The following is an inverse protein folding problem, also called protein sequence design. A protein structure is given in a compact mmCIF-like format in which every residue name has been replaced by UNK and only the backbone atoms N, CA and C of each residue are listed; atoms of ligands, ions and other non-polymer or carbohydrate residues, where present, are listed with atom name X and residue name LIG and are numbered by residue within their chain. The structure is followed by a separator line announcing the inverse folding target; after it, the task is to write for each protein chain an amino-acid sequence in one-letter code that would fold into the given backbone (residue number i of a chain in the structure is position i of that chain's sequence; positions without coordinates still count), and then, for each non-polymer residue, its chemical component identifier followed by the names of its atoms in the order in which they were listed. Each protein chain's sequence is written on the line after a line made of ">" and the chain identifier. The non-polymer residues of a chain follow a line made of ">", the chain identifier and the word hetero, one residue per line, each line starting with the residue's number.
data_IF_055717499046
#
_entry.id   IF_055717499046
#
_cell.length_a   1.000
_cell.length_b   1.000
_cell.length_c   1.000
_cell.angle_alpha   90.00
_cell.angle_beta   90.00
_cell.angle_gamma   90.00
#
_symmetry.space_group_name_H-M   'P 1'
#
loop_
_entity.id
_entity.type
_entity.pdbx_description
1 polymer ?
#
# COMPACT_ATOMS: atom_id res chain seq x y z
N UNK A 1 -11.91 17.26 -25.08
CA UNK A 1 -11.98 16.15 -26.27
C UNK A 1 -12.78 14.80 -26.14
N UNK A 2 -13.65 14.51 -26.84
CA UNK A 2 -13.76 13.09 -26.36
C UNK A 2 -12.95 12.18 -26.24
N UNK A 3 -12.46 10.99 -25.71
CA UNK A 3 -12.03 10.00 -25.51
C UNK A 3 -11.77 9.17 -26.76
N UNK A 4 -10.92 8.52 -27.28
CA UNK A 4 -10.90 7.44 -28.39
C UNK A 4 -10.85 6.37 -27.28
N UNK A 5 -10.68 5.15 -28.41
CA UNK A 5 -10.74 3.62 -27.84
C UNK A 5 -9.46 3.22 -29.29
N UNK A 6 -8.14 2.94 -29.18
CA UNK A 6 -7.93 2.70 -30.26
C UNK A 6 -6.85 1.42 -29.84
N UNK A 7 -6.99 0.27 -30.64
CA UNK A 7 -6.04 -1.06 -30.41
C UNK A 7 -4.81 -0.81 -31.37
N UNK A 8 -3.34 -1.59 -31.50
CA UNK A 8 -2.11 -1.39 -32.47
C UNK A 8 -1.68 -2.34 -32.24
N UNK A 9 -1.77 -3.48 -33.25
CA UNK A 9 -1.17 -4.57 -33.35
C UNK A 9 0.66 -3.93 -33.52
N UNK A 10 0.17 -2.89 -34.36
CA UNK A 10 2.19 -2.09 -34.44
C UNK A 10 2.66 -2.22 -33.16
N UNK A 11 1.89 -1.16 -32.17
CA UNK A 11 2.30 -1.20 -30.48
C UNK A 11 2.18 -1.96 -29.39
N UNK A 12 1.68 -3.06 -30.49
CA UNK A 12 1.42 -3.88 -28.90
C UNK A 12 0.25 -4.00 -27.91
N UNK A 13 -0.94 -3.16 -28.23
CA UNK A 13 -1.03 -2.32 -27.56
C UNK A 13 -2.84 -1.51 -27.75
N UNK A 14 -3.73 -1.68 -26.31
CA UNK A 14 -4.82 -0.85 -25.92
C UNK A 14 -5.05 0.12 -25.20
N UNK A 15 -5.85 1.22 -25.95
CA UNK A 15 -5.64 2.24 -25.05
C UNK A 15 -7.08 3.06 -25.04
N UNK A 16 -7.33 3.54 -24.06
CA UNK A 16 -8.65 4.98 -23.70
C UNK A 16 -8.16 6.21 -23.35
N UNK A 17 -8.10 6.94 -24.57
CA UNK A 17 -7.47 8.27 -24.02
C UNK A 17 -8.02 9.43 -24.71
N UNK A 18 -7.53 10.30 -24.14
CA UNK A 18 -7.55 12.10 -25.03
C UNK A 18 -6.31 12.24 -25.92
N UNK A 19 -7.16 11.91 -27.50
CA UNK A 19 -6.15 12.67 -28.01
C UNK A 19 -5.04 13.58 -28.25
N UNK A 20 -3.75 13.41 -27.93
CA UNK A 20 -2.39 14.56 -27.49
C UNK A 20 -3.23 15.83 -28.82
N UNK A 21 -2.57 16.83 -28.63
CA UNK A 21 -3.00 18.42 -29.68
C UNK A 21 -1.72 17.64 -30.82
N UNK A 22 -1.92 18.51 -31.89
CA UNK A 22 -1.17 17.70 -32.96
C UNK A 22 -1.15 16.82 -33.90
N UNK A 23 -2.57 16.07 -34.08
CA UNK A 23 -3.09 15.63 -35.05
C UNK A 23 -2.96 15.83 -36.56
N UNK A 24 -2.18 14.88 -37.18
CA UNK A 24 -1.70 15.29 -38.93
C UNK A 24 -2.68 13.73 -39.71
N UNK A 25 -2.27 12.54 -39.21
CA UNK A 25 -3.01 11.36 -39.74
C UNK A 25 -3.73 10.40 -38.59
N UNK A 26 -5.21 10.51 -38.47
CA UNK A 26 -5.21 9.52 -37.39
C UNK A 26 -5.06 7.94 -37.63
N UNK A 27 -4.59 7.71 -38.81
CA UNK A 27 -4.25 5.88 -39.44
C UNK A 27 -2.80 5.62 -38.92
N UNK A 28 -1.93 6.69 -38.40
CA UNK A 28 -0.51 6.07 -37.93
C UNK A 28 -0.61 6.36 -36.73
N UNK A 29 -0.37 5.26 -36.14
CA UNK A 29 -0.24 4.88 -34.74
C UNK A 29 1.15 5.81 -33.63
N UNK A 30 1.99 6.15 -34.95
CA UNK A 30 3.25 6.85 -34.36
C UNK A 30 2.60 8.95 -34.31
N UNK A 31 1.43 8.82 -34.87
CA UNK A 31 1.17 10.36 -34.93
C UNK A 31 1.04 11.02 -33.45
N UNK A 32 1.40 12.32 -33.31
CA UNK A 32 1.48 13.01 -31.93
C UNK A 32 0.07 12.83 -31.65
N UNK A 33 -0.98 12.68 -31.84
CA UNK A 33 -2.53 12.24 -31.35
C UNK A 33 -2.10 10.95 -30.56
N UNK A 34 -1.56 10.10 -30.85
CA UNK A 34 -1.44 8.58 -30.35
C UNK A 34 -0.42 8.91 -29.54
N UNK A 35 0.13 9.83 -28.93
CA UNK A 35 1.15 9.08 -28.10
C UNK A 35 1.07 8.89 -26.63
N UNK A 36 -0.32 9.13 -26.38
CA UNK A 36 -1.10 8.28 -25.31
C UNK A 36 -0.87 6.45 -24.96
N UNK A 37 -1.02 6.14 -26.34
CA UNK A 37 -0.80 4.81 -26.89
C UNK A 37 0.66 4.28 -26.95
N UNK A 38 1.65 5.16 -27.51
CA UNK A 38 2.76 4.51 -27.61
C UNK A 38 3.85 4.72 -26.54
N UNK A 39 3.52 6.05 -25.71
CA UNK A 39 4.42 6.76 -24.51
C UNK A 39 3.51 6.63 -23.28
N UNK A 40 2.88 5.56 -22.68
CA UNK A 40 1.79 6.11 -21.84
C UNK A 40 2.54 6.63 -20.34
N UNK A 41 3.20 6.17 -20.33
CA UNK A 41 3.91 6.79 -19.22
C UNK A 41 4.33 8.59 -18.58
N UNK A 42 4.31 8.99 -19.88
CA UNK A 42 4.55 10.44 -19.64
C UNK A 42 3.16 11.12 -20.56
N UNK A 43 2.31 10.62 -20.30
CA UNK A 43 1.23 10.80 -21.09
C UNK A 43 -0.20 10.54 -20.37
N UNK A 44 0.02 10.08 -18.70
CA UNK A 44 -1.05 9.48 -17.80
C UNK A 44 -1.68 10.10 -17.55
N UNK A 45 -2.25 11.30 -17.88
CA UNK A 45 -3.05 12.47 -17.16
C UNK A 45 -3.91 12.34 -18.65
N UNK A 46 -4.00 12.12 -19.75
CA UNK A 46 -5.01 11.32 -20.89
C UNK A 46 -5.18 10.67 -21.10
N UNK A 47 -4.81 9.40 -20.31
CA UNK A 47 -5.24 7.93 -20.38
C UNK A 47 -6.02 7.37 -18.99
N UNK A 48 -7.67 7.19 -19.85
CA UNK A 48 -8.49 6.35 -19.07
C UNK A 48 -8.15 4.68 -19.13
N UNK A 49 -7.59 4.15 -19.86
CA UNK A 49 -7.32 2.97 -19.90
C UNK A 49 -6.15 2.50 -20.84
N UNK A 50 -5.28 1.55 -20.41
CA UNK A 50 -3.98 1.47 -21.30
C UNK A 50 -3.62 -0.37 -20.86
N UNK A 51 -3.46 -1.28 -21.76
CA UNK A 51 -3.18 -2.37 -21.82
C UNK A 51 -1.85 -3.23 -20.86
N UNK A 52 -0.78 -1.66 -20.86
CA UNK A 52 0.27 -1.81 -19.78
C UNK A 52 -0.57 -2.12 -18.46
N UNK A 53 -1.28 -1.40 -18.50
CA UNK A 53 -1.36 -1.00 -16.92
C UNK A 53 -2.08 -2.04 -15.97
N UNK A 54 -1.97 -2.45 -14.86
CA UNK A 54 -2.62 -2.77 -13.56
C UNK A 54 -4.15 -2.25 -12.75
N UNK A 55 -5.10 -2.51 -13.31
CA UNK A 55 -6.29 -1.55 -13.22
C UNK A 55 -6.99 -2.11 -11.43
N UNK A 56 -5.65 -3.30 -10.78
CA UNK A 56 -6.20 -3.31 -9.44
C UNK A 56 -7.63 -4.32 -9.65
N UNK A 57 -7.97 -5.41 -9.93
CA UNK A 57 -8.97 -5.73 -9.78
C UNK A 57 -9.12 -6.59 -8.65
N UNK A 58 -10.02 -5.94 -7.72
CA UNK A 58 -10.57 -6.29 -6.49
C UNK A 58 -11.46 -7.54 -6.35
N UNK A 59 -10.28 -8.91 -5.97
CA UNK A 59 -10.67 -10.10 -5.83
C UNK A 59 -11.90 -9.79 -4.75
N UNK A 60 -11.49 -9.22 -3.49
CA UNK A 60 -11.99 -9.28 -2.30
C UNK A 60 -11.54 -8.31 -1.03
N UNK A 61 -13.07 -7.54 -0.51
CA UNK A 61 -13.34 -6.91 -0.07
C UNK A 61 -14.27 -5.70 -1.06
N UNK A 62 -14.38 -4.37 -0.54
CA UNK A 62 -13.85 -3.46 1.24
C UNK A 62 -14.40 -4.54 2.45
N UNK A 63 -13.51 -5.50 3.05
CA UNK A 63 -14.06 -6.05 4.14
C UNK A 63 -13.57 -5.82 5.03
N UNK A 64 -14.52 -5.05 6.28
CA UNK A 64 -14.37 -4.52 7.91
C UNK A 64 -14.18 -6.09 8.72
N UNK A 65 -12.88 -5.95 9.28
CA UNK A 65 -13.14 -7.31 10.16
C UNK A 65 -12.20 -6.60 11.50
N UNK A 66 -12.93 -6.82 12.72
CA UNK A 66 -12.51 -6.88 13.96
C UNK A 66 -11.91 -7.85 14.32
N UNK A 67 -10.66 -7.22 14.88
CA UNK A 67 -9.31 -7.72 15.64
C UNK A 67 -9.48 -7.60 17.01
N UNK A 68 -9.63 -9.06 17.84
CA UNK A 68 -9.30 -8.59 19.36
C UNK A 68 -7.89 -8.84 19.55
N UNK A 69 -7.12 -7.48 20.20
CA UNK A 69 -6.04 -7.86 20.48
C UNK A 69 -5.94 -8.00 22.01
N UNK A 70 -5.45 -9.56 22.28
CA UNK A 70 -5.25 -10.13 23.85
C UNK A 70 -4.18 -9.02 24.68
N UNK A 71 -3.84 -8.77 26.12
CA UNK A 71 -3.13 -8.19 26.49
C UNK A 71 -2.09 -8.93 26.49
N UNK A 72 -0.90 -8.39 26.56
CA UNK A 72 0.24 -8.68 26.95
C UNK A 72 1.28 -8.62 28.32
N UNK A 73 1.60 -9.86 28.47
CA UNK A 73 1.93 -9.49 29.82
C UNK A 73 3.71 -8.47 30.00
N UNK A 74 3.50 -8.09 31.40
CA UNK A 74 4.69 -7.63 31.52
C UNK A 74 6.26 -8.75 31.67
N UNK A 75 6.95 -7.87 30.97
CA UNK A 75 8.94 -8.37 31.27
C UNK A 75 9.66 -8.28 32.39
N UNK A 76 10.37 -8.46 32.86
CA UNK A 76 11.51 -7.93 33.38
C UNK A 76 12.29 -7.59 32.30
N UNK A 77 13.13 -6.54 32.18
CA UNK A 77 14.00 -6.35 31.27
C UNK A 77 15.55 -7.02 31.49
N UNK A 78 15.58 -8.42 30.49
CA UNK A 78 17.02 -9.35 30.55
C UNK A 78 17.64 -8.82 29.56
N UNK A 79 18.85 -7.59 29.94
CA UNK A 79 19.48 -7.12 28.76
C UNK A 79 19.03 -6.09 27.09
N UNK A 80 18.36 -5.13 27.80
CA UNK A 80 17.49 -4.50 26.97
C UNK A 80 17.80 -2.67 26.76
N UNK A 81 17.96 -2.05 25.79
CA UNK A 81 18.57 -1.19 25.26
C UNK A 81 17.64 -0.15 26.11
N UNK A 82 18.22 1.13 26.14
CA UNK A 82 17.89 2.21 27.43
C UNK A 82 17.05 3.29 26.15
N UNK A 83 16.09 3.52 26.37
CA UNK A 83 15.27 4.82 26.33
C UNK A 83 15.60 5.58 26.98
N UNK A 84 15.73 6.93 27.45
CA UNK A 84 15.31 8.00 28.38
C UNK A 84 15.26 7.96 29.82
N UNK A 85 14.26 7.10 29.95
CA UNK A 85 13.83 6.95 31.03
C UNK A 85 13.43 5.30 31.16
N UNK A 86 14.04 4.28 30.28
CA UNK A 86 13.50 3.11 30.95
C UNK A 86 14.29 1.63 30.31
N UNK A 87 14.00 0.39 30.73
CA UNK A 87 14.79 -0.70 29.94
C UNK A 87 13.53 -1.04 29.22
N UNK A 88 14.25 -1.69 27.30
CA UNK A 88 12.89 -2.12 27.10
C UNK A 88 13.43 -3.59 26.35
N UNK A 89 12.26 -4.38 26.36
CA UNK A 89 12.84 -5.80 25.61
C UNK A 89 11.78 -5.86 24.38
N UNK A 90 12.24 -6.36 23.40
CA UNK A 90 11.60 -7.19 22.43
C UNK A 90 11.17 -8.18 22.00
N UNK A 91 9.65 -8.37 22.32
CA UNK A 91 9.09 -9.95 22.66
C UNK A 91 9.18 -10.32 20.94
N UNK A 92 9.74 -11.88 21.19
CA UNK A 92 10.15 -12.67 20.35
C UNK A 92 8.67 -12.96 19.99
N UNK A 93 7.98 -13.36 20.73
CA UNK A 93 6.46 -14.08 20.61
C UNK A 93 5.84 -13.22 19.55
N UNK A 94 5.43 -14.21 18.55
CA UNK A 94 4.67 -13.57 17.29
C UNK A 94 2.92 -14.14 17.71
N UNK A 95 2.52 -13.22 17.60
CA UNK A 95 0.73 -13.69 17.66
C UNK A 95 0.41 -13.24 16.02
N UNK A 96 -0.54 -14.24 15.57
CA UNK A 96 -1.25 -13.68 13.62
C UNK A 96 -2.94 -14.20 14.13
N UNK A 97 -3.08 -13.17 13.35
CA UNK A 97 -4.48 -12.84 13.63
C UNK A 97 -4.86 -13.24 11.68
N UNK A 98 -6.12 -14.19 11.29
CA UNK A 98 -6.16 -14.22 9.84
C UNK A 98 -6.62 -12.73 9.87
N UNK A 99 -6.76 -12.15 8.70
CA UNK A 99 -8.10 -10.91 8.46
C UNK A 99 -8.91 -11.52 7.41
N UNK A 100 -8.66 -12.54 6.28
CA UNK A 100 -9.53 -13.02 5.38
C UNK A 100 -8.92 -14.20 4.84
N UNK A 101 -9.62 -14.99 4.35
CA UNK A 101 -9.48 -16.00 3.54
C UNK A 101 -9.83 -15.95 2.08
N UNK A 102 -9.29 -16.24 1.27
CA UNK A 102 -8.90 -16.01 -0.08
C UNK A 102 -8.95 -17.14 -1.19
N UNK A 103 -7.95 -17.97 -0.68
CA UNK A 103 -7.73 -19.30 -1.62
C UNK A 103 -7.66 -19.09 -2.76
N UNK A 104 -7.10 -18.19 -3.22
CA UNK A 104 -6.39 -17.65 -4.50
C UNK A 104 -5.79 -18.74 -5.33
N UNK A 105 -4.89 -19.10 -4.98
CA UNK A 105 -3.95 -20.47 -4.88
C UNK A 105 -1.84 -19.67 -5.57
N UNK A 106 -2.07 -17.71 -5.31
CA UNK A 106 -1.00 -17.51 -5.03
C UNK A 106 -0.73 -16.13 -4.59
N UNK A 107 0.34 -15.73 -3.93
CA UNK A 107 0.04 -14.67 -2.66
C UNK A 107 -0.25 -13.31 -3.71
N UNK A 108 -1.25 -12.77 -3.35
CA UNK A 108 -1.89 -11.78 -4.28
C UNK A 108 -1.56 -10.38 -3.69
N UNK A 109 -1.06 -9.06 -3.91
CA UNK A 109 -0.95 -8.26 -3.78
C UNK A 109 -2.48 -7.28 -2.59
N UNK A 110 -2.12 -6.45 -1.73
CA UNK A 110 -3.61 -6.26 -0.64
C UNK A 110 -3.21 -5.14 -0.37
N UNK A 111 -4.59 -4.45 0.24
CA UNK A 111 -4.38 -3.36 0.66
C UNK A 111 -5.23 -3.12 2.07
N UNK A 112 -4.46 -2.47 3.60
CA UNK A 112 -4.96 -2.75 4.74
C UNK A 112 -5.01 -1.46 5.38
N UNK A 113 -6.46 -1.01 5.77
CA UNK A 113 -6.76 0.16 6.65
C UNK A 113 -7.03 -0.19 7.71
N UNK A 114 -6.41 0.48 9.00
CA UNK A 114 -6.94 0.83 10.38
C UNK A 114 -7.20 2.01 10.21
N UNK A 115 -7.65 2.66 11.80
CA UNK A 115 -7.75 3.89 12.16
C UNK A 115 -8.21 4.97 10.88
N UNK A 116 -8.47 4.35 9.84
CA UNK A 116 -8.36 5.29 8.56
C UNK A 116 -6.97 5.74 8.05
N UNK A 117 -5.74 5.01 8.07
CA UNK A 117 -4.59 4.90 8.24
C UNK A 117 -4.04 3.46 6.75
N UNK A 118 -3.54 3.91 5.45
CA UNK A 118 -2.95 2.51 5.06
C UNK A 118 -2.26 1.72 5.77
N UNK A 119 -2.16 0.39 6.57
CA UNK A 119 -1.69 -0.61 7.44
C UNK A 119 -0.09 -0.76 6.96
N UNK A 120 1.23 -0.17 7.29
CA UNK A 120 2.63 -0.26 6.66
C UNK A 120 3.16 -1.48 7.43
N UNK A 121 4.62 -2.16 6.84
CA UNK A 121 4.94 -2.79 8.36
C UNK A 121 5.40 -1.78 9.19
N UNK A 122 5.34 -2.82 10.84
CA UNK A 122 5.71 -1.99 11.62
C UNK A 122 4.66 -1.06 12.47
N UNK A 123 3.53 -1.02 11.63
CA UNK A 123 2.66 -0.09 12.00
C UNK A 123 2.35 -0.07 14.31
N UNK A 124 2.43 1.42 14.61
CA UNK A 124 2.23 0.82 15.72
C UNK A 124 0.88 1.12 16.51
N UNK A 125 -0.14 0.44 16.96
CA UNK A 125 -1.20 0.25 17.46
C UNK A 125 -1.22 0.76 18.81
N UNK A 126 -0.92 0.81 19.44
CA UNK A 126 -0.61 1.65 21.08
C UNK A 126 1.04 1.38 21.40
N UNK A 127 0.74 2.89 22.29
CA UNK A 127 2.45 3.16 22.06
C UNK A 127 2.29 4.11 24.04
N UNK A 128 3.46 3.56 24.74
CA UNK A 128 3.26 4.54 25.78
C UNK A 128 4.76 4.86 26.31
N UNK A 129 4.46 6.33 26.49
CA UNK A 129 5.49 6.80 26.74
C UNK A 129 6.87 6.25 27.97
N UNK A 130 6.64 5.06 28.41
CA UNK A 130 8.11 3.77 29.11
C UNK A 130 8.52 2.94 27.58
N UNK A 131 7.90 3.30 26.79
CA UNK A 131 8.80 2.46 25.26
C UNK A 131 8.29 1.10 24.92
N UNK A 132 7.29 1.26 25.77
CA UNK A 132 5.75 -0.45 25.52
C UNK A 132 5.69 0.11 23.67
N UNK A 133 5.32 -0.55 23.06
CA UNK A 133 4.37 -0.58 22.15
C UNK A 133 3.88 -2.11 21.79
N UNK A 134 2.92 -1.64 20.46
CA UNK A 134 2.09 -3.23 19.99
C UNK A 134 2.63 -2.46 18.33
N UNK A 135 3.41 -3.50 17.30
CA UNK A 135 3.35 -3.28 16.28
C UNK A 135 2.88 -4.83 15.38
N UNK A 136 2.50 -4.21 14.08
CA UNK A 136 1.18 -4.69 13.31
C UNK A 136 2.07 -4.37 12.30
N UNK A 137 1.68 -6.24 11.12
CA UNK A 137 2.77 -6.11 9.87
C UNK A 137 1.52 -6.97 9.53
N UNK A 138 0.60 -6.04 8.12
CA UNK A 138 -0.22 -7.82 7.34
C UNK A 138 0.52 -7.72 6.35
N UNK A 139 0.39 -9.44 6.04
CA UNK A 139 1.12 -10.65 4.61
C UNK A 139 0.33 -11.21 4.58
N UNK A 140 0.33 -11.42 3.14
CA UNK A 140 -0.44 -12.15 2.29
C UNK A 140 0.12 -13.41 2.33
N UNK A 141 -0.82 -14.83 2.09
CA UNK A 141 -0.04 -16.10 1.98
C UNK A 141 -0.75 -16.59 0.63
N UNK A 142 -0.92 -17.93 0.19
CA UNK A 142 -1.48 -18.44 -1.06
C UNK A 142 -3.33 -18.33 -0.82
N UNK A 143 -3.60 -18.68 0.34
CA UNK A 143 -4.61 -18.46 0.83
C UNK A 143 -5.06 -17.77 2.22
N UNK A 144 -4.09 -16.74 2.85
CA UNK A 144 -5.02 -16.28 3.59
C UNK A 144 -4.11 -14.68 3.81
N UNK A 145 -4.77 -13.40 4.29
CA UNK A 145 -4.87 -12.29 4.43
C UNK A 145 -4.28 -12.01 6.10
N UNK A 146 -3.24 -12.45 6.32
CA UNK A 146 -2.69 -12.60 7.83
C UNK A 146 -2.04 -11.13 8.34
N UNK A 147 -2.40 -10.69 9.98
CA UNK A 147 -1.91 -9.77 10.43
C UNK A 147 -1.03 -10.15 11.58
N UNK A 148 0.43 -9.72 11.66
CA UNK A 148 1.20 -10.44 12.31
C UNK A 148 1.28 -9.05 13.49
N UNK A 149 1.40 -9.47 15.00
CA UNK A 149 1.66 -8.70 15.77
C UNK A 149 2.73 -8.76 16.64
N UNK A 150 3.57 -7.84 16.99
CA UNK A 150 5.14 -8.04 17.81
C UNK A 150 4.79 -6.87 19.06
N UNK A 151 5.66 -6.79 19.86
CA UNK A 151 5.25 -5.84 21.19
C UNK A 151 6.76 -5.76 21.41
N UNK A 152 6.92 -4.12 21.83
CA UNK A 152 8.16 -3.83 22.80
C UNK A 152 7.14 -4.17 24.22
N UNK A 153 8.52 -4.61 25.51
CA UNK A 153 7.29 -4.47 27.02
C UNK A 153 8.56 -4.23 27.82
N UNK A 154 8.01 -3.56 28.72
CA UNK A 154 8.57 -3.31 30.25
C UNK A 154 8.05 -4.38 31.42
N UNK A 155 8.47 -3.78 32.83
CA UNK A 155 7.83 -4.38 33.27
C UNK A 155 6.49 -3.77 33.72
N UNK A 156 5.41 -3.52 32.78
CA UNK A 156 4.31 -3.10 32.77
C UNK A 156 3.67 -3.97 31.93
N UNK A 157 2.73 -4.74 31.63
CA UNK A 157 1.63 -4.89 30.84
C UNK A 157 1.03 -4.31 30.08
N UNK A 158 0.86 -4.25 28.29
CA UNK A 158 0.18 -3.35 27.48
C UNK A 158 -1.18 -4.45 27.57
N UNK A 159 -2.53 -2.91 27.34
CA UNK A 159 -3.48 -3.44 27.99
C UNK A 159 -4.11 -4.29 26.22
N UNK A 160 -4.95 -5.10 26.61
CA UNK A 160 -5.56 -5.56 25.10
C UNK A 160 -6.92 -4.36 24.86
N UNK A 161 -7.12 -4.15 23.08
CA UNK A 161 -7.80 -3.38 22.87
C UNK A 161 -8.29 -3.99 21.15
N UNK A 162 -9.07 -3.77 20.79
CA UNK A 162 -9.93 -3.80 19.75
C UNK A 162 -9.96 -2.66 18.29
N UNK A 163 -9.40 -3.56 17.51
CA UNK A 163 -9.35 -2.67 16.37
C UNK A 163 -10.00 -2.95 15.01
N UNK A 164 -10.85 -2.28 14.29
CA UNK A 164 -11.44 -2.51 12.87
C UNK A 164 -10.42 -2.24 11.73
N UNK A 165 -10.14 -3.10 11.00
CA UNK A 165 -9.23 -3.28 9.70
C UNK A 165 -10.11 -3.28 8.57
N UNK A 166 -9.83 -2.49 7.53
CA UNK A 166 -10.81 -2.40 5.81
C UNK A 166 -10.16 -3.32 5.34
N UNK A 167 -9.92 -4.67 4.63
CA UNK A 167 -9.06 -5.14 3.77
C UNK A 167 -9.65 -5.44 2.52
N UNK A 168 -8.40 -5.02 1.84
CA UNK A 168 -8.48 -5.36 0.09
C UNK A 168 -7.63 -6.33 -0.53
N UNK A 169 -8.60 -6.95 -1.37
CA UNK A 169 -7.27 -7.97 -1.59
C UNK A 169 -7.42 -8.07 -3.51
N UNK A 170 -6.43 -8.28 -4.16
CA UNK A 170 -6.28 -7.49 -5.57
C UNK A 170 -6.02 -8.89 -6.45
N UNK A 171 -6.51 -9.13 -7.11
CA UNK A 171 -6.48 -10.30 -8.57
C UNK A 171 -5.31 -9.90 -8.99
N UNK A 172 -4.22 -10.80 -9.17
CA UNK A 172 -2.98 -11.06 -10.41
C UNK A 172 -3.99 -11.16 -11.35
N UNK A 173 -3.03 -9.89 -12.43
CA UNK A 173 -3.69 -9.85 -14.01
C UNK A 173 -3.54 -11.14 -14.35
N UNK A 174 -4.68 -11.90 -15.35
CA UNK A 174 -4.14 -12.94 -16.60
C UNK A 174 -2.80 -12.26 -16.69
N UNK A 175 -2.01 -13.68 -17.26
CA UNK A 175 -1.26 -13.65 -18.57
C UNK A 175 -1.93 -13.61 -19.29
N UNK A 176 -1.03 -12.21 -20.19
CA UNK A 176 -1.56 -11.67 -21.67
C UNK A 176 -1.66 -13.26 -22.38
N UNK A 177 -2.97 -13.50 -23.22
CA UNK A 177 -3.18 -14.47 -23.62
C UNK A 177 -4.35 -14.27 -24.94
N UNK A 178 -3.85 -14.66 -26.10
CA UNK A 178 -4.42 -14.45 -27.44
C UNK A 178 -3.91 -13.19 -28.24
N UNK A 179 -4.45 -12.91 -28.97
CA UNK A 179 -4.58 -11.62 -30.26
C UNK A 179 -5.29 -10.76 -29.86
N UNK A 180 -6.72 -10.96 -28.61
CA UNK A 180 -7.42 -9.60 -29.43
C UNK A 180 -7.21 -8.84 -28.24
N UNK A 181 -6.91 -7.54 -28.51
CA UNK A 181 -6.60 -6.37 -28.15
C UNK A 181 -7.77 -5.66 -27.33
N UNK A 182 -8.69 -5.48 -27.91
CA UNK A 182 -9.88 -4.94 -28.01
C UNK A 182 -10.99 -5.91 -28.51
N UNK A 183 -12.02 -5.99 -27.59
CA UNK A 183 -13.28 -6.74 -28.20
C UNK A 183 -14.73 -6.38 -27.70
N UNK A 184 -15.98 -6.02 -27.98
CA UNK A 184 -17.26 -5.61 -27.20
C UNK A 184 -17.79 -7.12 -27.83
N UNK A 185 -18.12 -7.76 -26.79
CA UNK A 185 -19.11 -8.96 -26.60
C UNK A 185 -20.45 -8.73 -26.41
N UNK A 186 -20.80 -8.84 -27.61
CA UNK A 186 -22.83 -7.94 -27.75
C UNK A 186 -23.80 -9.00 -26.97
N UNK A 187 -23.61 -10.22 -26.72
CA UNK A 187 -24.42 -11.07 -26.25
C UNK A 187 -24.31 -10.82 -24.82
N UNK A 188 -23.10 -10.28 -24.19
CA UNK A 188 -22.97 -10.58 -22.30
C UNK A 188 -23.02 -8.77 -22.35
N UNK A 189 -23.24 -7.99 -23.15
CA UNK A 189 -22.39 -6.18 -23.24
C UNK A 189 -21.56 -5.92 -22.21
N UNK A 190 -20.17 -7.12 -22.38
CA UNK A 190 -18.71 -7.18 -22.11
C UNK A 190 -17.55 -6.35 -22.74
N UNK A 191 -17.10 -5.24 -22.52
CA UNK A 191 -16.00 -4.87 -23.03
C UNK A 191 -14.82 -5.54 -22.50
N UNK A 192 -14.04 -5.75 -23.36
CA UNK A 192 -12.63 -6.49 -23.30
C UNK A 192 -11.64 -6.34 -23.67
N UNK A 193 -10.41 -5.56 -22.83
CA UNK A 193 -9.30 -4.46 -23.04
C UNK A 193 -7.95 -5.67 -23.02
N UNK A 194 -6.99 -5.29 -23.58
CA UNK A 194 -5.74 -5.68 -23.27
C UNK A 194 -5.76 -7.03 -22.92
N UNK A 195 -6.03 -7.95 -24.21
CA UNK A 195 -6.21 -8.92 -23.72
C UNK A 195 -6.53 -10.01 -22.32
N UNK A 196 -7.82 -9.97 -22.25
CA UNK A 196 -8.52 -10.02 -21.28
C UNK A 196 -8.19 -9.91 -19.73
N UNK A 197 -6.83 -8.74 -19.41
CA UNK A 197 -6.39 -7.80 -18.65
C UNK A 197 -7.97 -6.97 -18.09
N UNK A 198 -8.78 -6.79 -18.90
CA UNK A 198 -9.67 -5.38 -17.99
C UNK A 198 -11.20 -6.06 -19.08
N UNK A 199 -12.21 -6.42 -18.19
CA UNK A 199 -13.34 -6.66 -18.61
C UNK A 199 -14.31 -6.15 -17.55
N UNK A 200 -15.31 -5.15 -18.45
CA UNK A 200 -15.84 -3.74 -18.23
C UNK A 200 -17.19 -4.68 -16.71
N UNK A 201 -17.07 -5.95 -16.85
CA UNK A 201 -18.53 -6.83 -15.45
C UNK A 201 -17.96 -6.91 -14.48
N UNK A 202 -16.36 -6.73 -14.28
CA UNK A 202 -15.69 -6.78 -13.05
C UNK A 202 -15.53 -5.68 -12.28
N UNK A 203 -14.75 -5.77 -10.79
CA UNK A 203 -14.66 -4.69 -9.94
C UNK A 203 -12.97 -4.00 -9.95
N UNK A 204 -12.88 -2.91 -10.02
CA UNK A 204 -11.74 -2.26 -10.33
C UNK A 204 -11.42 -1.14 -9.28
N UNK A 205 -9.84 -1.40 -8.59
CA UNK A 205 -9.81 0.38 -8.10
C UNK A 205 -10.60 1.35 -8.87
N UNK A 206 -11.24 2.63 -8.07
CA UNK A 206 -11.67 3.83 -9.43
C UNK A 206 -11.25 4.82 -8.42
N UNK A 207 -10.14 5.86 -9.48
CA UNK A 207 -9.81 7.34 -8.84
C UNK A 207 -11.23 7.98 -8.78
N UNK A 208 -11.17 8.78 -7.44
CA UNK A 208 -12.07 9.04 -6.87
C UNK A 208 -11.70 10.22 -5.88
N UNK A 209 -12.58 11.44 -6.33
CA UNK A 209 -12.46 13.03 -5.65
C UNK A 209 -13.15 12.40 -3.96
N UNK A 210 -13.15 11.66 -3.37
CA UNK A 210 -14.08 11.50 -2.25
C UNK A 210 -13.76 10.58 -1.13
N UNK A 211 -12.73 10.67 -0.28
CA UNK A 211 -12.38 10.67 0.93
C UNK A 211 -12.94 9.03 1.54
N UNK A 212 -12.70 8.50 0.14
CA UNK A 212 -12.62 6.90 0.62
C UNK A 212 -11.07 6.34 1.13
N UNK A 213 -10.99 5.41 2.45
CA UNK A 213 -9.82 5.14 3.06
C UNK A 213 -8.42 4.85 2.87
N UNK A 214 -8.68 4.79 1.24
CA UNK A 214 -7.77 4.01 0.51
C UNK A 214 -7.00 5.09 -0.47
N UNK A 215 -5.83 5.20 -0.51
CA UNK A 215 -4.95 5.73 -1.39
C UNK A 215 -3.93 5.60 -1.72
N UNK A 216 -2.92 6.03 -2.69
CA UNK A 216 -1.98 5.63 -3.27
C UNK A 216 -0.64 6.82 -3.34
N UNK A 217 0.29 6.87 -2.44
CA UNK A 217 1.38 7.93 -2.31
C UNK A 217 2.01 7.72 -3.55
N UNK A 218 1.89 8.45 -4.40
CA UNK A 218 2.84 8.24 -6.23
C UNK A 218 4.62 8.91 -5.80
N UNK A 219 5.11 9.08 -4.34
CA UNK A 219 6.47 9.51 -4.40
C UNK A 219 6.91 8.41 -3.60
N UNK A 220 7.98 8.92 -2.91
CA UNK A 220 9.01 7.90 -1.78
C UNK A 220 7.94 8.13 -0.80
N UNK A 221 8.10 6.75 0.00
CA UNK A 221 7.23 6.74 0.93
C UNK A 221 8.06 6.39 2.33
N UNK A 222 9.17 6.38 1.94
CA UNK A 222 10.24 5.89 2.97
C UNK A 222 11.76 6.28 2.61
N UNK A 223 12.38 6.59 3.45
CA UNK A 223 13.74 7.54 3.28
C UNK A 223 14.83 6.41 4.71
N UNK A 224 16.14 6.10 4.05
CA UNK A 224 16.71 5.23 5.08
C UNK A 224 17.97 6.22 5.92
N UNK A 225 17.45 7.67 5.82
CA UNK A 225 18.63 8.19 6.89
C UNK A 225 17.20 8.86 7.93
N UNK A 226 15.87 8.44 7.73
CA UNK A 226 15.13 8.74 8.80
C UNK A 226 15.00 8.06 10.29
N UNK A 227 15.53 6.72 9.86
CA UNK A 227 15.23 5.90 11.50
C UNK A 227 14.13 5.07 11.47
N UNK A 228 12.81 5.96 10.81
CA UNK A 228 11.48 5.61 11.00
C UNK A 228 10.84 5.97 9.63
N UNK A 229 10.11 5.06 9.08
CA UNK A 229 9.08 5.30 7.56
C UNK A 229 8.18 6.81 8.13
N UNK A 230 7.60 7.50 6.82
CA UNK A 230 7.06 8.39 7.30
C UNK A 230 5.80 8.16 5.63
N UNK A 231 4.76 8.50 5.81
CA UNK A 231 3.92 8.35 4.95
C UNK A 231 3.35 8.99 4.82
N UNK A 232 2.55 9.14 3.49
CA UNK A 232 1.34 9.98 3.03
C UNK A 232 0.42 9.21 2.88
N UNK A 233 -0.45 10.08 3.58
CA UNK A 233 -1.97 9.46 3.95
C UNK A 233 -2.78 9.58 2.65
N UNK A 234 -4.26 8.86 2.68
CA UNK A 234 -4.64 8.93 1.40
C UNK A 234 -5.43 10.42 1.55
N UNK A 235 -5.41 11.24 2.06
CA UNK A 235 -5.52 12.91 1.93
C UNK A 235 -4.48 13.66 1.33
N UNK A 236 -3.01 13.07 1.60
CA UNK A 236 -2.28 13.81 1.12
C UNK A 236 -1.22 14.27 1.72
N UNK A 237 -1.53 14.31 3.45
CA UNK A 237 -1.32 14.65 4.31
C UNK A 237 0.07 13.75 5.19
N UNK A 238 0.65 14.19 5.86
CA UNK A 238 1.86 13.80 5.88
C UNK A 238 2.15 13.47 7.27
N UNK A 239 2.01 12.30 7.72
CA UNK A 239 1.99 11.59 9.02
C UNK A 239 3.72 10.70 9.31
N UNK A 240 3.88 11.64 10.57
CA UNK A 240 5.37 10.79 11.48
C UNK A 240 4.43 9.90 12.01
N UNK A 241 4.41 8.15 11.74
CA UNK A 241 3.64 7.10 12.58
C UNK A 241 4.32 7.10 13.51
N UNK A 242 5.75 6.83 14.03
CA UNK A 242 6.24 6.96 14.84
C UNK A 242 6.24 8.00 15.80
N UNK A 243 5.56 7.55 17.02
CA UNK A 243 5.54 9.24 18.25
C UNK A 243 6.96 9.53 18.69
N UNK A 244 6.69 10.72 18.28
CA UNK A 244 8.15 11.64 18.89
C UNK A 244 9.15 10.51 20.67
N UNK A 245 7.97 9.98 21.18
CA UNK A 245 8.45 9.52 22.31
C UNK A 245 9.06 8.24 21.77
N UNK A 246 8.66 7.39 20.59
CA UNK A 246 8.77 5.83 20.45
C UNK A 246 10.58 6.00 19.77
N UNK A 247 11.58 6.61 20.62
CA UNK A 247 12.92 6.89 19.91
C UNK A 247 13.28 5.71 20.89
N UNK A 248 14.53 4.39 19.91
CA UNK A 248 15.68 3.86 20.95
C UNK A 248 17.07 4.52 20.84
N UNK A 249 17.31 4.62 22.01
CA UNK A 249 18.93 4.29 21.84
C UNK A 249 19.82 3.09 21.72
N UNK A 250 20.59 2.72 21.04
CA UNK A 250 21.02 1.28 21.14
C UNK A 250 22.45 1.65 22.18
N UNK A 251 22.18 0.97 23.43
CA UNK A 251 23.29 1.13 24.56
C UNK A 251 23.54 -0.31 24.27
N UNK A 252 24.92 -0.31 23.46
CA UNK A 252 25.88 -1.09 23.27
C UNK A 252 26.45 -1.32 24.74
N UNK A 253 26.35 -2.89 25.54
CA UNK A 253 27.41 -3.08 26.69
C UNK A 253 28.67 -3.01 26.54
N UNK A 254 28.84 -2.36 25.72
CA UNK A 254 30.52 -2.14 24.79
C UNK A 254 31.38 -0.41 24.91
N UNK A 255 30.42 0.40 25.76
CA UNK A 255 30.10 1.70 25.49
C UNK A 255 31.66 2.67 26.46
N UNK A 256 32.59 1.74 25.97
CA UNK A 256 33.94 2.73 26.43
C UNK A 256 34.57 3.64 24.98
N UNK A 257 33.72 3.39 24.20
CA UNK A 257 33.98 4.45 22.63
C UNK A 257 33.06 4.91 22.39
N UNK A 258 32.44 6.03 23.08
CA UNK A 258 31.61 7.27 23.17
C UNK A 258 30.80 7.43 21.49
N UNK A 259 30.48 5.89 21.40
CA UNK A 259 29.73 5.94 19.91
C UNK A 259 28.15 6.46 20.69
N UNK A 260 27.47 7.14 20.56
CA UNK A 260 25.90 7.26 20.77
C UNK A 260 25.36 6.63 19.44
N UNK A 261 24.64 5.87 19.48
CA UNK A 261 23.72 5.84 18.52
C UNK A 261 22.41 7.08 18.10
N UNK A 262 22.69 7.60 17.34
CA UNK A 262 21.71 8.93 17.32
C UNK A 262 20.19 8.24 17.84
N UNK A 263 19.31 8.83 18.07
CA UNK A 263 17.87 8.33 18.32
C UNK A 263 17.34 7.98 17.16
N UNK A 264 17.31 6.48 17.20
CA UNK A 264 16.54 5.99 16.15
C UNK A 264 14.95 6.33 15.93
N UNK A 265 14.63 6.71 14.71
CA UNK A 265 13.13 7.35 14.56
C UNK A 265 13.54 8.99 14.31
N UNK A 266 14.58 10.14 14.43
CA UNK A 266 14.29 10.92 14.75
C UNK A 266 14.56 11.52 12.90
N UNK A 267 13.38 12.57 12.42
CA UNK A 267 13.42 12.94 11.27
C UNK A 267 14.21 14.11 11.25
N UNK A 268 15.94 14.50 10.78
CA UNK A 268 15.95 15.59 10.16
C UNK A 268 16.22 15.84 8.75
N UNK A 269 15.41 15.18 8.21
CA UNK A 269 15.49 15.37 6.88
C UNK A 269 14.28 16.63 6.30
N UNK A 270 14.33 16.80 5.09
CA UNK A 270 13.79 17.85 3.80
C UNK A 270 12.52 17.55 3.45
N UNK A 271 12.39 16.16 3.56
CA UNK A 271 11.46 15.44 2.73
C UNK A 271 9.84 16.31 2.65
N UNK A 272 9.10 16.64 1.97
CA UNK A 272 7.77 17.41 1.46
C UNK A 272 5.97 16.21 1.39
N UNK A 273 6.85 14.81 1.09
CA UNK A 273 5.65 13.94 0.55
C UNK A 273 5.66 13.70 -1.19
N UNK A 274 5.16 13.25 -1.33
CA UNK A 274 4.67 13.26 -3.19
C UNK A 274 2.88 13.18 -3.04
N UNK A 275 2.83 13.82 -4.05
CA UNK A 275 1.12 13.50 -4.56
C UNK A 275 0.70 12.36 -4.17
N UNK A 276 -1.03 11.83 -4.02
CA UNK A 276 -1.32 11.29 -3.78
C UNK A 276 -2.41 10.85 -4.49
N UNK A 277 -3.25 10.05 -4.81
CA UNK A 277 -4.46 9.40 -5.36
C UNK A 277 -4.87 9.18 -4.81
N UNK A 278 -6.21 9.61 -4.47
CA UNK A 278 -7.38 8.81 -3.83
C UNK A 278 -8.22 7.88 -4.59
N UNK A 279 -8.06 6.62 -4.55
CA UNK A 279 -8.89 5.54 -4.74
C UNK A 279 -10.19 4.71 -4.13
N UNK A 280 -11.04 4.39 -4.82
CA UNK A 280 -12.51 3.90 -3.92
C UNK A 280 -12.17 2.24 -4.46
N UNK A 281 -12.19 1.98 -3.30
CA UNK A 281 -13.04 0.33 -3.52
C UNK A 281 -14.40 0.52 -4.27
N UNK A 282 -14.75 -0.29 -4.98
CA UNK A 282 -15.99 -0.20 -6.33
C UNK A 282 -17.35 -0.89 -5.21
#
# INVERSE_FOLDING_TARGET
>A
MAPIIRASRVVDAAAIYEPAPGAIDPEDPFDPMHRPLVDPENWLANISFHSEFDYCEVAFGPDVVAVNHAAIAAATPSGGFSVESGQVVFDTTVTTHTLAVHNLGYVPDFMVVVDGDALYPGYIAQFYGDGRARYLCAYATTTHLCLEVRASRTANAIPAISKNYTVLIFKQPPAPSGDILARWDPDDAVLHLGRDKFRSDRRYLQVGSNGDPFGFALGRTIHLKNGAPRFVDADGTITDPVPAAARWAFASSWQTSGWTFGPSAAYNGTFTGGPAIQVRAP
#
